data_IF_164402994388
#
_entry.id   IF_164402994388
#
_cell.length_a   1.000
_cell.length_b   1.000
_cell.length_c   1.000
_cell.angle_alpha   90.00
_cell.angle_beta   90.00
_cell.angle_gamma   90.00
#
_symmetry.space_group_name_H-M   'P 1'
#
loop_
_entity.id
_entity.type
_entity.pdbx_description
1 polymer ?
#
# COMPACT_ATOMS: atom_id res chain seq x y z
N UNK A 1 8.71 -30.37 -26.41
CA UNK A 1 9.93 -29.50 -25.90
C UNK A 1 8.65 -27.89 -25.87
N UNK A 2 8.76 -27.00 -25.03
CA UNK A 2 8.29 -25.66 -24.53
C UNK A 2 9.52 -24.31 -24.99
N UNK A 3 9.12 -23.88 -25.94
CA UNK A 3 9.74 -22.65 -26.43
C UNK A 3 9.17 -21.28 -26.02
N UNK A 4 10.20 -20.43 -25.46
CA UNK A 4 9.47 -19.65 -25.46
C UNK A 4 10.56 -18.47 -26.73
N UNK A 5 9.38 -17.46 -26.75
CA UNK A 5 9.57 -16.43 -27.91
C UNK A 5 10.22 -14.82 -27.23
N UNK A 6 10.77 -14.33 -27.11
CA UNK A 6 10.95 -12.97 -26.53
C UNK A 6 11.39 -11.89 -27.91
N UNK A 7 10.26 -11.23 -28.59
CA UNK A 7 10.73 -10.12 -29.20
C UNK A 7 11.49 -9.22 -28.20
N UNK A 8 12.48 -8.70 -29.09
CA UNK A 8 13.14 -7.67 -28.78
C UNK A 8 13.44 -6.32 -29.54
N UNK A 9 13.25 -5.01 -29.01
CA UNK A 9 13.75 -4.35 -29.88
C UNK A 9 14.98 -3.83 -29.84
N UNK A 10 15.34 -3.01 -30.42
CA UNK A 10 16.74 -2.52 -30.57
C UNK A 10 16.95 -0.88 -29.20
N UNK A 11 17.82 -1.20 -29.01
CA UNK A 11 18.05 -0.36 -27.42
C UNK A 11 18.05 1.11 -27.43
N UNK A 12 18.60 1.88 -28.84
CA UNK A 12 18.45 2.79 -28.90
C UNK A 12 17.05 3.91 -29.46
N UNK A 13 16.47 2.74 -29.98
CA UNK A 13 14.87 3.03 -30.17
C UNK A 13 13.91 2.74 -28.93
N UNK A 14 14.35 2.11 -28.02
CA UNK A 14 13.74 1.97 -26.79
C UNK A 14 13.39 2.97 -25.89
N UNK A 15 12.28 2.59 -25.53
CA UNK A 15 11.50 4.21 -24.14
C UNK A 15 12.21 4.96 -24.93
N UNK A 16 10.90 5.42 -26.23
CA UNK A 16 10.68 6.82 -26.72
C UNK A 16 10.53 7.55 -25.35
N UNK A 17 9.19 7.54 -25.08
CA UNK A 17 8.45 8.00 -23.72
C UNK A 17 9.30 8.46 -22.72
N UNK A 18 10.29 7.95 -22.48
CA UNK A 18 10.95 8.10 -21.59
C UNK A 18 12.44 9.38 -21.50
N UNK A 19 11.87 9.73 -22.60
CA UNK A 19 13.32 10.52 -23.64
C UNK A 19 13.36 12.06 -22.51
N UNK A 20 12.33 12.33 -22.07
CA UNK A 20 12.11 13.53 -21.10
C UNK A 20 12.48 13.58 -19.50
N UNK A 21 12.32 12.04 -19.47
CA UNK A 21 13.38 11.79 -17.95
C UNK A 21 14.77 10.82 -18.18
N UNK A 22 15.22 10.54 -19.03
CA UNK A 22 16.51 9.81 -19.34
C UNK A 22 17.57 10.49 -20.56
N UNK A 23 18.40 10.26 -20.28
CA UNK A 23 19.05 10.40 -21.55
C UNK A 23 19.32 9.42 -22.36
N UNK A 24 19.75 9.10 -23.67
CA UNK A 24 19.91 7.94 -24.29
C UNK A 24 20.89 6.96 -23.72
N UNK A 25 21.53 7.24 -23.40
CA UNK A 25 22.39 6.26 -23.04
C UNK A 25 21.77 5.14 -21.50
N UNK A 26 21.18 6.19 -20.55
CA UNK A 26 20.57 5.49 -19.75
C UNK A 26 19.12 4.97 -20.43
N UNK A 27 17.99 4.78 -21.03
CA UNK A 27 17.54 4.67 -21.64
C UNK A 27 17.76 3.30 -22.27
N UNK A 28 19.13 3.31 -23.12
CA UNK A 28 19.89 2.12 -23.24
C UNK A 28 19.91 1.59 -22.38
N UNK A 29 20.65 1.37 -21.41
CA UNK A 29 20.94 0.64 -19.79
C UNK A 29 19.85 -0.11 -19.34
N UNK A 30 18.73 0.97 -19.30
CA UNK A 30 17.45 0.87 -18.68
C UNK A 30 16.71 -0.96 -19.76
N UNK A 31 16.71 -0.65 -21.00
CA UNK A 31 15.94 -1.60 -22.29
C UNK A 31 17.19 -2.87 -22.08
N UNK A 32 18.27 -2.79 -21.57
CA UNK A 32 19.03 -3.86 -21.42
C UNK A 32 19.07 -4.82 -20.28
N UNK A 33 18.97 -3.93 -18.86
CA UNK A 33 18.64 -4.31 -18.15
C UNK A 33 16.92 -5.16 -17.66
N UNK A 34 16.25 -4.66 -18.49
CA UNK A 34 14.89 -5.34 -18.44
C UNK A 34 14.78 -6.41 -19.54
N UNK A 35 15.11 -6.42 -20.36
CA UNK A 35 15.86 -8.04 -21.27
C UNK A 35 16.63 -8.64 -20.56
N UNK A 36 17.65 -8.64 -19.90
CA UNK A 36 18.04 -9.36 -18.93
C UNK A 36 17.34 -10.17 -17.15
N UNK A 37 16.22 -9.14 -17.49
CA UNK A 37 15.57 -9.67 -16.11
C UNK A 37 14.53 -10.76 -16.66
N UNK A 38 13.94 -9.84 -18.15
CA UNK A 38 12.81 -11.68 -18.54
C UNK A 38 13.59 -12.81 -18.83
N UNK A 39 14.96 -12.70 -19.61
CA UNK A 39 15.80 -13.40 -19.72
C UNK A 39 15.89 -14.56 -18.17
N UNK A 40 16.56 -13.83 -17.42
CA UNK A 40 16.65 -14.55 -15.84
C UNK A 40 15.87 -15.96 -15.92
N UNK A 41 14.42 -14.22 -15.74
CA UNK A 41 13.10 -15.55 -15.26
C UNK A 41 12.84 -16.50 -16.17
N UNK A 42 12.82 -16.53 -17.44
CA UNK A 42 12.77 -17.66 -18.64
C UNK A 42 13.84 -19.04 -18.06
N UNK A 43 15.15 -18.53 -17.82
CA UNK A 43 15.88 -19.87 -17.72
C UNK A 43 15.40 -20.38 -16.99
N UNK A 44 15.38 -19.83 -15.33
CA UNK A 44 15.05 -20.26 -14.47
C UNK A 44 13.53 -21.07 -14.22
N UNK A 45 12.76 -20.70 -15.15
CA UNK A 45 11.47 -21.38 -15.07
C UNK A 45 11.85 -22.64 -15.91
N UNK A 46 12.64 -23.14 -16.63
CA UNK A 46 13.20 -24.48 -16.83
C UNK A 46 12.43 -24.57 -18.26
N UNK A 47 11.93 -23.86 -18.99
CA UNK A 47 12.42 -23.91 -20.52
C UNK A 47 13.13 -24.37 -21.34
N UNK A 48 12.43 -25.73 -22.12
CA UNK A 48 13.28 -26.57 -23.34
C UNK A 48 14.14 -25.64 -23.78
N UNK A 49 13.93 -24.74 -24.41
CA UNK A 49 14.92 -23.33 -25.63
C UNK A 49 13.89 -21.93 -25.60
N UNK A 50 14.92 -21.20 -25.48
CA UNK A 50 14.55 -19.65 -25.10
C UNK A 50 15.02 -18.72 -26.47
N UNK A 51 14.23 -18.33 -27.14
CA UNK A 51 14.60 -18.04 -28.68
C UNK A 51 14.58 -15.64 -28.18
N UNK A 52 15.52 -15.53 -28.71
CA UNK A 52 14.85 -14.14 -29.02
C UNK A 52 15.13 -13.58 -30.16
N UNK A 53 14.68 -12.67 -30.98
CA UNK A 53 14.37 -12.44 -32.31
C UNK A 53 14.46 -10.98 -32.35
N UNK A 54 15.57 -10.35 -32.73
CA UNK A 54 15.73 -9.49 -32.87
C UNK A 54 16.66 -8.59 -34.34
N UNK A 55 16.66 -7.83 -34.90
CA UNK A 55 17.74 -7.04 -35.64
C UNK A 55 18.66 -6.36 -34.63
N UNK A 56 18.56 -6.13 -33.64
CA UNK A 56 19.28 -5.47 -33.32
C UNK A 56 20.99 -6.05 -32.80
N UNK A 57 22.08 -5.38 -33.16
CA UNK A 57 23.27 -5.76 -32.77
C UNK A 57 23.53 -6.66 -31.21
N UNK A 58 22.79 -4.96 -30.41
CA UNK A 58 23.45 -4.85 -29.17
C UNK A 58 22.37 -6.09 -28.33
N UNK A 59 20.95 -5.87 -28.28
CA UNK A 59 20.08 -6.97 -28.12
C UNK A 59 20.45 -8.30 -28.40
N UNK A 60 21.06 -8.61 -29.76
CA UNK A 60 21.56 -9.69 -29.66
C UNK A 60 22.80 -10.38 -29.12
N UNK A 61 23.44 -9.43 -28.91
CA UNK A 61 24.91 -9.43 -27.43
C UNK A 61 24.05 -9.95 -26.44
N UNK A 62 23.17 -9.06 -25.67
CA UNK A 62 22.45 -10.23 -24.60
C UNK A 62 21.98 -11.25 -24.39
N UNK A 63 21.40 -11.82 -25.54
CA UNK A 63 20.81 -13.08 -25.83
C UNK A 63 22.10 -14.11 -26.08
N UNK A 64 22.96 -13.60 -26.67
CA UNK A 64 24.31 -14.28 -26.54
C UNK A 64 25.11 -14.61 -25.13
N UNK A 65 24.93 -13.86 -24.49
CA UNK A 65 25.35 -13.84 -23.18
C UNK A 65 24.72 -14.56 -22.56
N UNK A 66 23.59 -14.19 -22.50
CA UNK A 66 22.55 -15.03 -21.79
C UNK A 66 22.36 -16.91 -22.34
N UNK A 67 23.27 -16.93 -23.12
CA UNK A 67 23.19 -18.52 -23.44
C UNK A 67 21.77 -19.13 -24.44
N UNK A 68 21.31 -18.03 -25.12
CA UNK A 68 19.81 -18.59 -25.96
C UNK A 68 19.85 -18.06 -26.94
N UNK A 69 19.17 -19.00 -27.76
CA UNK A 69 18.84 -18.75 -29.34
C UNK A 69 18.70 -17.28 -29.73
N UNK A 70 19.53 -17.16 -30.75
CA UNK A 70 19.61 -15.79 -31.53
C UNK A 70 18.67 -16.08 -32.92
N UNK A 71 17.30 -15.59 -33.11
CA UNK A 71 16.95 -15.51 -34.68
C UNK A 71 16.98 -14.22 -35.25
N UNK A 72 17.72 -13.28 -36.20
CA UNK A 72 18.07 -12.60 -36.62
C UNK A 72 17.24 -12.08 -37.45
N UNK A 73 16.35 -10.81 -37.54
CA UNK A 73 15.22 -10.42 -38.55
C UNK A 73 16.27 -9.52 -39.44
N UNK A 74 15.90 -9.66 -40.74
CA UNK A 74 16.70 -8.85 -41.62
C UNK A 74 16.46 -7.42 -41.13
N UNK A 75 14.74 -6.85 -41.09
CA UNK A 75 14.75 -5.68 -41.14
C UNK A 75 13.51 -5.77 -39.84
N UNK A 76 13.48 -4.50 -38.96
CA UNK A 76 12.90 -4.63 -38.38
C UNK A 76 11.31 -4.74 -38.60
N UNK A 77 10.60 -5.54 -38.56
CA UNK A 77 8.97 -5.50 -38.77
C UNK A 77 7.73 -5.45 -37.77
N UNK A 78 8.59 -5.43 -36.87
CA UNK A 78 7.32 -4.73 -35.47
C UNK A 78 7.40 -6.49 -34.66
N UNK A 79 6.43 -6.12 -33.50
CA UNK A 79 6.46 -7.73 -32.54
C UNK A 79 6.10 -8.36 -33.02
N UNK A 80 4.51 -7.73 -34.04
CA UNK A 80 3.61 -9.35 -34.30
C UNK A 80 4.59 -10.46 -35.14
N UNK A 81 5.36 -9.42 -36.54
CA UNK A 81 6.75 -10.16 -37.18
C UNK A 81 7.61 -11.12 -36.06
N UNK A 82 7.96 -10.64 -35.48
CA UNK A 82 9.20 -11.03 -34.70
C UNK A 82 8.31 -12.12 -33.53
N UNK A 83 6.96 -12.52 -33.31
CA UNK A 83 6.27 -13.39 -32.93
C UNK A 83 6.63 -14.50 -33.70
N UNK A 84 5.54 -14.46 -35.11
CA UNK A 84 5.47 -14.99 -36.23
C UNK A 84 6.78 -15.73 -36.61
N UNK A 85 8.11 -15.26 -36.58
CA UNK A 85 9.47 -15.83 -36.89
C UNK A 85 9.68 -17.02 -35.85
N UNK A 86 9.40 -16.35 -34.39
CA UNK A 86 9.68 -17.40 -33.14
C UNK A 86 8.76 -18.77 -33.13
N UNK A 87 7.64 -18.38 -33.70
CA UNK A 87 6.40 -19.49 -34.33
C UNK A 87 6.93 -20.38 -35.12
N UNK A 88 7.65 -19.77 -36.19
CA UNK A 88 7.71 -20.56 -36.81
C UNK A 88 9.14 -21.83 -36.61
N UNK A 89 10.21 -21.37 -36.21
CA UNK A 89 11.16 -21.62 -35.63
C UNK A 89 10.28 -22.92 -34.33
N UNK A 90 9.77 -22.55 -33.80
CA UNK A 90 9.14 -23.36 -32.46
C UNK A 90 8.72 -24.10 -33.34
N UNK A 91 7.42 -24.63 -34.32
CA UNK A 91 7.29 -25.59 -35.12
C UNK A 91 8.26 -26.24 -35.98
N UNK A 92 9.63 -25.80 -36.39
CA UNK A 92 10.41 -26.57 -37.31
C UNK A 92 11.34 -27.33 -36.35
N UNK A 93 11.04 -26.64 -34.80
CA UNK A 93 11.60 -27.61 -33.75
C UNK A 93 10.57 -28.63 -33.15
N UNK A 94 9.78 -28.56 -33.95
CA UNK A 94 8.60 -29.76 -33.03
C UNK A 94 7.88 -29.25 -31.93
N UNK A 95 7.79 -27.77 -31.36
CA UNK A 95 7.48 -27.52 -30.20
C UNK A 95 6.09 -28.08 -30.19
N UNK A 96 5.27 -28.56 -29.03
CA UNK A 96 4.54 -28.70 -28.23
C UNK A 96 3.66 -27.64 -27.49
N UNK A 97 4.18 -26.26 -27.41
CA UNK A 97 3.87 -25.59 -26.49
C UNK A 97 5.20 -24.21 -26.74
N UNK A 98 4.50 -22.95 -27.23
CA UNK A 98 5.02 -21.98 -27.38
C UNK A 98 4.41 -20.54 -26.50
N UNK A 99 5.52 -20.49 -25.32
CA UNK A 99 5.22 -18.77 -24.57
C UNK A 99 5.80 -17.94 -25.71
N UNK A 100 5.25 -16.75 -25.52
CA UNK A 100 5.34 -15.36 -26.12
C UNK A 100 5.58 -14.85 -24.50
N UNK A 101 6.79 -13.61 -24.32
CA UNK A 101 6.77 -12.44 -23.29
C UNK A 101 7.45 -11.34 -23.92
N UNK A 102 7.01 -10.54 -24.00
CA UNK A 102 8.33 -9.04 -24.69
C UNK A 102 9.22 -9.19 -23.88
N UNK A 103 10.30 -8.01 -24.41
CA UNK A 103 11.45 -8.04 -23.92
C UNK A 103 11.80 -7.58 -22.41
N UNK A 104 10.82 -6.60 -22.37
CA UNK A 104 10.61 -5.14 -21.16
C UNK A 104 9.11 -5.49 -19.82
N UNK A 105 9.67 -6.93 -19.69
CA UNK A 105 8.56 -6.90 -18.32
C UNK A 105 9.43 -6.84 -17.55
N UNK A 106 10.67 -6.15 -16.68
CA UNK A 106 11.10 -5.71 -15.71
C UNK A 106 11.32 -6.55 -14.04
N UNK A 107 10.25 -7.34 -13.79
CA UNK A 107 8.93 -7.60 -12.56
C UNK A 107 9.06 -9.25 -13.05
N UNK A 108 9.00 -9.43 -13.97
CA UNK A 108 8.66 -10.80 -14.79
C UNK A 108 9.49 -12.03 -13.79
N UNK A 109 8.90 -13.22 -12.61
CA UNK A 109 9.50 -13.67 -12.10
C UNK A 109 9.45 -15.07 -12.77
N UNK A 110 10.62 -15.92 -12.47
CA UNK A 110 9.93 -17.57 -12.69
C UNK A 110 8.93 -18.23 -12.08
N UNK A 111 8.68 -17.82 -10.94
CA UNK A 111 7.20 -18.45 -10.36
C UNK A 111 6.03 -18.34 -11.44
N UNK A 112 5.85 -16.79 -12.15
CA UNK A 112 4.83 -16.46 -12.88
C UNK A 112 5.22 -16.88 -14.35
N UNK A 113 6.09 -17.41 -14.24
CA UNK A 113 6.46 -18.43 -15.72
C UNK A 113 5.90 -19.49 -15.76
N UNK A 114 6.56 -20.21 -14.29
CA UNK A 114 5.65 -21.53 -14.10
C UNK A 114 4.23 -21.97 -14.10
N UNK A 115 3.60 -20.38 -13.49
CA UNK A 115 2.31 -20.71 -13.49
C UNK A 115 1.50 -20.49 -14.69
N UNK A 116 1.92 -20.20 -15.62
CA UNK A 116 1.66 -19.58 -17.12
C UNK A 116 1.69 -21.08 -17.54
N UNK A 117 2.83 -22.05 -17.69
CA UNK A 117 3.15 -23.07 -18.15
C UNK A 117 1.96 -23.94 -17.41
N UNK A 118 1.83 -23.95 -15.91
CA UNK A 118 1.15 -25.25 -15.48
C UNK A 118 -0.14 -24.88 -15.34
N UNK A 119 -1.47 -23.43 -15.64
CA UNK A 119 -2.25 -23.21 -16.35
C UNK A 119 -2.82 -23.78 -17.84
N UNK A 120 -2.02 -24.35 -18.22
CA UNK A 120 -2.02 -25.04 -20.30
C UNK A 120 -2.72 -26.19 -19.19
N UNK A 121 -4.18 -26.30 -19.98
CA UNK A 121 -4.97 -27.82 -19.95
C UNK A 121 -4.29 -28.38 -21.08
N UNK A 122 -5.13 -29.58 -21.61
CA UNK A 122 -4.75 -30.76 -22.39
C UNK A 122 -5.15 -29.77 -24.07
N UNK A 123 -4.50 -29.91 -24.73
CA UNK A 123 -4.12 -29.05 -26.19
C UNK A 123 -5.52 -30.04 -27.06
N UNK A 124 -6.35 -28.70 -27.49
CA UNK A 124 -5.93 -27.54 -28.09
C UNK A 124 -6.26 -26.37 -26.45
N UNK A 125 -5.14 -25.75 -25.75
CA UNK A 125 -5.58 -25.02 -24.72
C UNK A 125 -4.39 -23.63 -25.12
N UNK A 126 -5.00 -22.65 -24.37
CA UNK A 126 -4.51 -21.06 -24.13
C UNK A 126 -4.53 -20.32 -22.94
N UNK A 127 -3.65 -19.67 -22.58
CA UNK A 127 -3.11 -18.98 -21.66
C UNK A 127 -2.89 -17.62 -21.95
N UNK A 128 -3.59 -16.75 -21.24
CA UNK A 128 -2.92 -15.33 -21.54
C UNK A 128 -2.86 -14.42 -20.48
N UNK A 129 -2.12 -13.71 -20.45
CA UNK A 129 -1.75 -12.22 -18.87
C UNK A 129 -2.22 -11.06 -19.44
N UNK A 130 -2.86 -10.40 -19.27
CA UNK A 130 -2.90 -8.90 -20.01
C UNK A 130 -2.14 -8.26 -19.35
N UNK A 131 -2.12 -6.85 -20.13
CA UNK A 131 -1.14 -5.63 -19.48
C UNK A 131 -2.18 -5.07 -18.62
N UNK A 132 -1.36 -4.03 -17.41
CA UNK A 132 -1.77 -3.21 -16.78
C UNK A 132 -3.39 -3.10 -16.86
N UNK A 133 -3.62 -2.11 -18.50
CA UNK A 133 -4.81 -1.65 -18.82
C UNK A 133 -5.63 -2.35 -19.24
N UNK A 134 -5.21 -3.64 -19.05
CA UNK A 134 -6.60 -4.85 -20.35
C UNK A 134 -6.89 -4.68 -21.46
N UNK A 135 -5.96 -3.67 -22.43
CA UNK A 135 -6.14 -3.63 -23.56
C UNK A 135 -4.83 -4.61 -24.62
N UNK A 136 -3.53 -4.60 -23.76
CA UNK A 136 -2.95 -5.50 -24.13
C UNK A 136 -2.53 -7.02 -23.76
N UNK A 137 -1.42 -7.44 -24.14
CA UNK A 137 -1.08 -8.86 -23.99
C UNK A 137 0.35 -9.15 -23.35
N UNK A 138 0.71 -9.74 -22.49
CA UNK A 138 2.03 -9.69 -21.97
C UNK A 138 2.77 -11.17 -21.99
N UNK A 139 1.95 -11.88 -21.58
CA UNK A 139 2.14 -13.22 -22.40
C UNK A 139 0.92 -13.57 -22.59
N UNK A 140 1.53 -14.61 -23.85
CA UNK A 140 0.38 -16.04 -24.29
C UNK A 140 1.19 -17.34 -24.57
N UNK A 141 0.66 -17.66 -23.87
CA UNK A 141 1.12 -19.69 -23.80
C UNK A 141 -0.15 -20.67 -24.53
N UNK A 142 0.22 -21.35 -25.83
CA UNK A 142 -0.62 -21.78 -26.36
C UNK A 142 0.03 -23.45 -26.96
N UNK A 143 -0.89 -23.94 -26.92
CA UNK A 143 -0.76 -25.47 -27.34
C UNK A 143 -1.67 -26.31 -28.02
N UNK A 144 -1.40 -26.81 -29.38
CA UNK A 144 -0.22 -26.15 -29.86
C UNK A 144 0.38 -25.07 -30.44
N UNK A 145 1.50 -24.69 -30.55
CA UNK A 145 1.99 -23.57 -30.33
C UNK A 145 1.04 -22.76 -31.55
N UNK A 146 0.50 -23.12 -32.34
CA UNK A 146 -0.27 -22.73 -33.76
C UNK A 146 -1.78 -22.58 -33.25
N UNK A 147 -2.31 -22.83 -32.33
CA UNK A 147 -3.55 -22.89 -31.59
C UNK A 147 -4.46 -21.78 -32.06
N UNK A 148 -3.73 -20.46 -31.71
CA UNK A 148 -4.43 -19.16 -31.51
C UNK A 148 -3.50 -18.28 -32.43
N UNK A 149 -3.97 -17.52 -33.53
CA UNK A 149 -3.24 -16.30 -34.35
C UNK A 149 -2.73 -15.08 -33.09
N UNK A 150 -1.55 -14.85 -33.01
CA UNK A 150 -1.24 -13.95 -32.22
C UNK A 150 -1.16 -12.51 -33.13
N UNK A 151 -1.66 -11.48 -32.98
CA UNK A 151 -1.27 -10.04 -33.12
C UNK A 151 -1.60 -9.08 -31.86
N UNK A 152 0.15 -8.75 -31.91
CA UNK A 152 0.51 -8.03 -30.73
C UNK A 152 0.35 -6.06 -31.56
N UNK A 153 0.31 -5.51 -30.65
CA UNK A 153 -0.65 -3.91 -30.40
C UNK A 153 -2.02 -3.96 -30.18
N UNK A 154 -2.13 -2.72 -29.31
CA UNK A 154 -3.69 -2.24 -28.58
C UNK A 154 -4.47 -2.31 -29.79
N UNK A 155 -5.60 -2.57 -29.53
CA UNK A 155 -6.29 -4.25 -28.54
C UNK A 155 -6.29 -5.52 -28.57
N UNK A 156 -4.72 -5.68 -28.48
CA UNK A 156 -4.10 -7.38 -28.67
C UNK A 156 -5.15 -8.24 -27.36
N UNK A 157 -5.32 -7.60 -26.04
CA UNK A 157 -6.06 -8.77 -25.57
C UNK A 157 -7.29 -9.39 -25.56
N UNK A 158 -8.26 -8.11 -26.16
CA UNK A 158 -9.66 -8.83 -26.12
C UNK A 158 -9.68 -9.50 -27.55
N UNK A 159 -8.96 -9.33 -28.57
CA UNK A 159 -8.61 -9.59 -29.89
C UNK A 159 -7.96 -10.91 -29.64
N UNK A 160 -7.24 -11.52 -28.76
CA UNK A 160 -6.66 -12.93 -29.15
C UNK A 160 -7.48 -13.61 -27.52
N UNK A 161 -8.64 -13.45 -26.89
CA UNK A 161 -9.12 -13.92 -26.65
C UNK A 161 -10.81 -14.86 -27.59
N UNK A 162 -10.63 -13.03 -28.23
CA UNK A 162 -12.15 -13.52 -29.44
C UNK A 162 -11.18 -14.69 -30.57
N UNK A 163 -9.98 -14.61 -30.66
CA UNK A 163 -9.87 -15.94 -31.43
C UNK A 163 -9.55 -16.78 -31.17
N UNK A 164 -9.20 -17.00 -29.72
CA UNK A 164 -9.13 -18.45 -29.67
C UNK A 164 -10.65 -19.12 -29.29
N UNK A 165 -11.82 -17.93 -28.58
CA UNK A 165 -13.02 -18.78 -28.55
C UNK A 165 -13.75 -19.07 -30.28
N UNK A 166 -13.21 -18.34 -30.72
CA UNK A 166 -13.53 -18.18 -32.26
C UNK A 166 -13.38 -20.19 -33.30
N UNK A 167 -11.87 -20.63 -32.30
CA UNK A 167 -11.47 -21.81 -32.58
C UNK A 167 -12.04 -23.37 -31.47
N UNK A 168 -13.22 -22.73 -30.83
CA UNK A 168 -13.57 -23.52 -29.49
C UNK A 168 -12.79 -23.74 -28.08
N UNK A 169 -11.64 -22.85 -28.02
CA UNK A 169 -10.75 -22.76 -27.22
C UNK A 169 -11.17 -21.63 -25.83
N UNK A 170 -11.65 -22.13 -24.84
CA UNK A 170 -11.71 -21.33 -24.02
C UNK A 170 -10.74 -20.91 -23.34
N UNK A 171 -10.04 -19.48 -23.57
CA UNK A 171 -8.65 -19.07 -22.83
C UNK A 171 -8.80 -18.94 -21.30
N UNK A 172 -7.71 -19.75 -20.76
CA UNK A 172 -7.61 -19.27 -19.07
C UNK A 172 -6.61 -17.55 -18.86
N UNK A 173 -7.15 -16.92 -18.57
CA UNK A 173 -6.74 -15.69 -18.42
C UNK A 173 -5.90 -15.86 -16.69
N UNK A 174 -4.88 -15.44 -16.72
CA UNK A 174 -4.25 -15.23 -15.70
C UNK A 174 -4.04 -13.60 -15.16
N UNK A 175 -3.84 -13.25 -13.88
CA UNK A 175 -3.69 -11.88 -13.50
C UNK A 175 -2.24 -11.69 -12.86
N UNK A 176 -1.43 -11.77 -13.17
CA UNK A 176 0.04 -11.95 -12.51
C UNK A 176 0.82 -10.20 -12.43
N UNK A 177 0.88 -9.86 -11.32
CA UNK A 177 1.35 -8.73 -11.19
C UNK A 177 2.73 -8.14 -11.57
N UNK A 178 3.80 -9.23 -12.45
CA UNK A 178 5.59 -8.87 -12.19
C UNK A 178 5.13 -8.99 -14.04
N UNK A 179 4.13 -9.94 -14.45
CA UNK A 179 4.09 -10.12 -15.76
C UNK A 179 3.10 -8.75 -16.55
N UNK A 180 2.31 -8.35 -15.99
CA UNK A 180 1.40 -7.40 -16.31
C UNK A 180 1.94 -5.95 -16.30
N UNK A 181 3.00 -5.97 -16.20
CA UNK A 181 3.84 -4.52 -16.26
C UNK A 181 5.02 -4.21 -17.58
N UNK A 182 4.29 -4.10 -18.45
CA UNK A 182 5.43 -3.75 -19.66
C UNK A 182 5.36 -2.46 -19.88
N UNK A 183 6.37 -1.79 -19.88
CA UNK A 183 6.61 -0.36 -19.45
C UNK A 183 7.10 0.80 -20.21
N UNK A 184 6.60 1.69 -20.92
CA UNK A 184 7.43 2.48 -21.95
C UNK A 184 7.37 4.09 -21.56
N UNK A 185 6.67 4.28 -20.11
CA UNK A 185 6.25 5.81 -19.62
C UNK A 185 6.99 6.10 -18.21
N UNK A 186 7.30 7.79 -17.72
CA UNK A 186 7.99 7.80 -16.89
C UNK A 186 6.92 8.01 -15.31
N UNK A 187 5.50 7.60 -15.56
CA UNK A 187 4.59 7.24 -14.53
C UNK A 187 4.88 5.37 -13.93
N UNK A 188 5.20 4.71 -15.36
CA UNK A 188 5.53 3.59 -14.92
C UNK A 188 6.87 3.32 -14.28
N UNK A 189 8.22 3.78 -14.26
CA UNK A 189 9.29 3.79 -13.63
C UNK A 189 9.01 4.72 -12.20
N UNK A 190 7.94 5.03 -11.46
CA UNK A 190 7.60 5.38 -10.06
C UNK A 190 7.47 4.22 -9.47
N UNK A 191 6.44 3.60 -10.05
CA UNK A 191 5.87 2.37 -9.54
C UNK A 191 6.77 0.85 -9.17
N UNK A 192 7.85 1.30 -10.48
CA UNK A 192 8.82 -0.05 -10.39
C UNK A 192 10.12 0.40 -9.40
N UNK A 193 10.07 1.14 -9.00
CA UNK A 193 11.32 2.05 -7.66
C UNK A 193 10.41 1.78 -6.38
N UNK A 194 9.13 1.60 -6.18
CA UNK A 194 8.14 1.44 -5.39
C UNK A 194 7.55 -0.14 -5.17
N UNK A 195 8.17 -1.13 -6.14
CA UNK A 195 7.96 -2.25 -5.96
C UNK A 195 8.94 -3.40 -5.18
N UNK A 196 8.49 -3.95 -4.68
CA UNK A 196 9.53 -4.59 -3.12
C UNK A 196 10.36 -5.96 -3.88
N UNK A 197 10.61 -5.42 -5.57
CA UNK A 197 11.32 -6.68 -6.11
C UNK A 197 12.79 -6.31 -6.03
N UNK A 198 13.83 -7.08 -6.37
CA UNK A 198 15.14 -7.23 -6.67
C UNK A 198 15.75 -7.33 -7.97
N UNK A 199 15.37 -7.13 -8.63
CA UNK A 199 15.81 -6.62 -10.42
C UNK A 199 16.97 -6.24 -10.93
N UNK A 200 17.31 -6.58 -11.71
CA UNK A 200 18.69 -5.65 -12.27
C UNK A 200 18.25 -4.57 -12.67
N UNK A 201 17.21 -4.32 -13.29
CA UNK A 201 16.66 -2.94 -13.73
C UNK A 201 16.02 -2.16 -12.62
N UNK A 202 15.65 -2.55 -11.17
CA UNK A 202 15.39 -1.63 -9.95
C UNK A 202 16.62 -0.80 -9.74
N UNK A 203 18.26 -2.03 -9.43
CA UNK A 203 19.07 -1.77 -9.24
C UNK A 203 19.95 -0.90 -10.23
N UNK A 204 19.98 -0.81 -11.55
CA UNK A 204 20.04 -0.13 -12.58
C UNK A 204 19.27 1.74 -12.22
N UNK A 205 17.88 1.53 -11.94
CA UNK A 205 17.35 2.51 -11.72
C UNK A 205 17.74 3.65 -10.39
N UNK A 206 17.92 2.71 -9.42
CA UNK A 206 18.80 3.32 -8.39
C UNK A 206 20.21 3.75 -8.64
N UNK A 207 20.87 3.67 -9.43
CA UNK A 207 22.30 3.76 -9.73
C UNK A 207 22.34 5.06 -10.84
N UNK A 208 21.24 4.89 -11.35
CA UNK A 208 21.21 6.00 -12.47
C UNK A 208 20.73 7.55 -11.66
N UNK A 209 20.27 7.20 -10.49
CA UNK A 209 20.12 8.67 -9.57
C UNK A 209 18.33 9.57 -10.33
N UNK A 210 18.19 8.87 -11.07
CA UNK A 210 16.69 9.54 -11.98
C UNK A 210 15.79 10.21 -10.86
N UNK A 211 16.15 11.45 -11.42
CA UNK A 211 15.26 12.55 -10.36
C UNK A 211 13.70 12.32 -11.02
N UNK A 212 12.83 11.73 -11.49
CA UNK A 212 11.60 11.93 -12.59
C UNK A 212 11.08 13.20 -12.41
N UNK A 213 10.58 13.67 -13.36
CA UNK A 213 9.96 14.61 -13.77
C UNK A 213 8.07 14.49 -12.83
N UNK A 214 8.36 15.79 -12.20
CA UNK A 214 7.11 16.36 -11.22
C UNK A 214 5.89 16.03 -11.91
N UNK A 215 5.90 15.79 -13.17
CA UNK A 215 4.53 15.72 -13.93
C UNK A 215 4.31 14.29 -14.31
N UNK A 216 5.52 13.73 -14.15
CA UNK A 216 5.00 12.20 -13.85
C UNK A 216 4.19 10.93 -12.71
N UNK A 217 4.17 12.35 -11.57
CA UNK A 217 3.55 12.07 -10.43
C UNK A 217 2.26 11.74 -10.69
N UNK A 218 1.37 10.78 -10.29
CA UNK A 218 -0.17 10.96 -9.85
C UNK A 218 -0.07 11.83 -9.32
N UNK A 219 -1.46 12.68 -9.05
CA UNK A 219 -2.05 13.62 -8.09
C UNK A 219 -1.72 12.70 -6.65
N UNK A 220 -1.20 13.23 -6.27
CA UNK A 220 -1.09 12.28 -4.66
C UNK A 220 -2.61 12.02 -3.66
N UNK A 221 -2.41 10.59 -3.63
CA UNK A 221 -4.01 9.59 -3.70
C UNK A 221 -3.85 9.23 -2.09
N UNK A 222 -4.26 9.44 -1.73
CA UNK A 222 -4.84 9.03 0.30
C UNK A 222 -6.01 8.34 0.26
N UNK A 223 -6.22 7.05 0.56
CA UNK A 223 -7.04 6.14 0.61
C UNK A 223 -7.19 6.02 2.04
N UNK A 224 -8.48 5.76 2.84
CA UNK A 224 -9.61 5.68 4.06
C UNK A 224 -10.50 4.96 4.12
N UNK A 225 -10.13 3.86 4.31
CA UNK A 225 -11.07 2.16 4.56
C UNK A 225 -11.21 1.79 5.57
N UNK A 226 -12.66 2.45 6.30
CA UNK A 226 -13.37 1.37 7.26
C UNK A 226 -12.82 0.44 7.52
N UNK A 227 -12.87 -0.55 8.65
CA UNK A 227 -12.59 -1.91 8.66
C UNK A 227 -13.79 -2.29 9.82
N UNK A 228 -14.58 -3.03 8.66
CA UNK A 228 -16.25 -3.50 9.25
C UNK A 228 -15.80 -4.66 9.92
N UNK A 229 -17.10 -5.03 10.57
CA UNK A 229 -17.33 -6.67 10.76
C UNK A 229 -16.47 -7.15 11.70
N UNK A 230 -15.36 -5.96 12.84
CA UNK A 230 -15.32 -6.28 14.01
C UNK A 230 -16.16 -6.88 15.18
N UNK A 231 -16.10 -7.99 15.87
CA UNK A 231 -16.59 -8.30 16.69
C UNK A 231 -17.09 -6.92 17.95
N UNK A 232 -17.88 -7.34 19.06
CA UNK A 232 -17.51 -6.17 20.41
C UNK A 232 -16.72 -6.75 20.88
N UNK A 233 -15.61 -5.56 21.77
CA UNK A 233 -14.26 -5.93 22.05
C UNK A 233 -13.94 -6.32 23.33
N UNK A 234 -13.95 -6.54 23.75
CA UNK A 234 -13.81 -7.18 25.01
C UNK A 234 -12.80 -7.41 25.87
N UNK A 235 -12.30 -7.44 27.81
CA UNK A 235 -11.19 -7.68 27.84
C UNK A 235 -10.01 -8.47 27.19
N UNK A 236 -8.93 -8.30 27.07
CA UNK A 236 -8.37 -9.35 26.90
C UNK A 236 -8.26 -9.77 25.48
N UNK A 237 -9.29 -9.30 24.47
CA UNK A 237 -9.02 -9.60 23.13
C UNK A 237 -7.80 -9.25 22.14
N UNK A 238 -7.58 -10.15 21.46
CA UNK A 238 -6.27 -9.72 20.51
C UNK A 238 -6.69 -8.63 19.27
N UNK A 239 -6.59 -7.63 19.52
CA UNK A 239 -7.25 -6.43 18.47
C UNK A 239 -6.50 -6.54 17.46
N UNK A 240 -5.57 -6.23 17.34
CA UNK A 240 -4.60 -7.12 16.09
C UNK A 240 -5.31 -7.74 14.98
N UNK A 241 -5.14 -9.02 15.78
CA UNK A 241 -6.15 -10.23 15.11
C UNK A 241 -7.50 -10.50 14.45
N UNK A 242 -8.24 -9.56 15.29
CA UNK A 242 -9.66 -8.50 14.80
C UNK A 242 -9.37 -8.07 14.03
N UNK A 243 -8.59 -7.16 13.85
CA UNK A 243 -8.71 -6.20 12.54
C UNK A 243 -7.73 -6.57 11.00
N UNK A 244 -6.76 -7.68 11.35
CA UNK A 244 -6.19 -7.72 10.52
C UNK A 244 -7.45 -9.49 9.95
N UNK A 245 -7.67 -9.63 10.55
CA UNK A 245 -9.03 -11.26 10.00
C UNK A 245 -10.01 -10.25 9.41
N UNK A 246 -10.54 -8.86 10.40
CA UNK A 246 -11.97 -8.43 9.43
C UNK A 246 -11.59 -7.79 8.01
N UNK A 247 -10.11 -7.05 7.77
CA UNK A 247 -9.83 -6.36 6.99
C UNK A 247 -9.78 -7.70 5.55
N UNK A 248 -9.24 -8.82 5.93
CA UNK A 248 -9.13 -9.59 4.85
C UNK A 248 -10.55 -10.36 4.60
N UNK A 249 -11.58 -10.54 5.33
CA UNK A 249 -12.76 -11.10 5.08
C UNK A 249 -13.75 -10.12 4.62
N UNK A 250 -13.37 -8.85 4.47
CA UNK A 250 -13.89 -7.54 3.68
C UNK A 250 -13.37 -7.36 2.68
N UNK A 251 -12.56 -7.83 2.33
CA UNK A 251 -12.03 -7.80 0.79
C UNK A 251 -10.97 -6.62 0.67
N UNK A 252 -10.29 -6.08 1.60
CA UNK A 252 -9.53 -5.36 1.84
C UNK A 252 -8.32 -5.63 2.72
N UNK A 253 -7.41 -6.37 2.42
CA UNK A 253 -6.23 -6.96 3.19
C UNK A 253 -5.17 -5.62 3.40
N UNK A 254 -4.94 -5.99 4.57
CA UNK A 254 -3.72 -4.74 4.82
C UNK A 254 -2.62 -5.24 3.99
N UNK A 255 -1.82 -4.12 3.76
CA UNK A 255 -0.84 -3.55 2.94
C UNK A 255 0.34 -3.50 3.51
N UNK A 256 1.78 -3.71 3.09
CA UNK A 256 2.83 -2.88 3.53
C UNK A 256 2.94 -1.25 3.74
N UNK A 257 2.97 -0.86 4.34
CA UNK A 257 2.84 0.65 4.67
C UNK A 257 2.11 1.38 5.09
N UNK A 258 0.46 0.26 4.88
CA UNK A 258 -0.59 0.87 5.94
C UNK A 258 -0.39 1.59 6.91
N UNK A 259 -1.56 2.88 7.46
CA UNK A 259 -0.91 3.35 8.96
C UNK A 259 -2.59 2.23 9.24
N UNK A 260 -2.78 2.17 10.76
CA UNK A 260 -4.28 1.77 11.15
C UNK A 260 -4.29 3.08 12.31
N UNK A 261 -5.62 3.85 11.67
CA UNK A 261 -6.01 4.10 12.94
C UNK A 261 -7.10 3.66 13.26
N UNK A 262 -7.21 4.03 15.15
CA UNK A 262 -7.77 2.35 15.82
C UNK A 262 -7.96 3.93 16.70
N UNK A 263 -9.66 3.64 17.00
CA UNK A 263 -10.54 4.31 18.19
C UNK A 263 -9.86 4.03 19.65
N UNK A 264 -9.71 4.73 20.31
CA UNK A 264 -9.20 4.43 22.21
C UNK A 264 -10.16 3.70 22.57
N UNK A 265 -11.47 3.54 22.23
CA UNK A 265 -12.65 2.76 22.82
C UNK A 265 -12.19 1.46 22.97
N UNK A 266 -11.68 1.07 21.88
CA UNK A 266 -11.64 -0.53 21.82
C UNK A 266 -10.10 -0.84 22.16
N UNK A 267 -9.23 -0.14 21.94
CA UNK A 267 -8.01 -0.21 22.84
C UNK A 267 -8.21 -0.29 24.24
N UNK A 268 -9.38 0.62 25.21
CA UNK A 268 -9.30 0.71 26.21
C UNK A 268 -10.20 -0.39 26.55
N UNK A 269 -10.99 -0.89 26.25
CA UNK A 269 -11.67 -2.61 26.02
C UNK A 269 -11.20 -3.55 26.09
N UNK A 270 -10.16 -3.94 25.48
CA UNK A 270 -8.92 -4.68 25.32
C UNK A 270 -8.26 -4.63 26.47
N UNK A 271 -7.76 -3.69 26.81
CA UNK A 271 -6.89 -3.39 27.95
C UNK A 271 -7.61 -3.44 29.30
N UNK A 272 -9.12 -3.63 29.22
CA UNK A 272 -10.15 -3.38 30.87
C UNK A 272 -9.78 -2.14 31.10
N UNK A 273 -9.95 -0.97 30.65
CA UNK A 273 -10.01 -0.02 31.07
C UNK A 273 -11.23 0.92 31.09
N UNK A 274 -12.35 -0.28 31.65
CA UNK A 274 -13.62 0.07 31.98
C UNK A 274 -14.15 -0.21 33.77
N UNK A 275 -14.89 0.93 33.64
CA UNK A 275 -14.96 0.85 35.28
C UNK A 275 -16.54 1.09 35.17
N UNK A 276 -17.13 0.29 36.38
CA UNK A 276 -18.50 0.32 36.60
C UNK A 276 -18.42 1.14 37.65
N UNK A 277 -19.68 2.28 37.13
CA UNK A 277 -19.86 3.79 38.24
C UNK A 277 -20.41 3.16 39.77
N UNK A 278 -21.53 2.04 39.79
CA UNK A 278 -21.82 1.19 40.99
C UNK A 278 -21.00 1.21 41.73
N UNK A 279 -19.46 1.00 41.41
CA UNK A 279 -18.10 0.30 42.21
C UNK A 279 -17.49 1.92 43.45
N UNK A 280 -17.46 3.02 42.27
CA UNK A 280 -17.01 3.87 42.49
C UNK A 280 -17.19 4.79 43.35
N UNK A 281 -16.82 4.88 45.38
CA UNK A 281 -17.07 6.19 46.10
C UNK A 281 -17.08 7.55 45.56
N UNK A 282 -17.67 8.14 45.92
CA UNK A 282 -17.17 9.58 45.32
C UNK A 282 -16.46 9.83 46.36
N UNK A 283 -15.62 10.94 46.38
CA UNK A 283 -15.00 12.03 47.11
C UNK A 283 -15.83 13.26 47.43
N UNK A 284 -15.58 13.51 48.55
CA UNK A 284 -16.48 15.24 49.18
C UNK A 284 -15.98 16.21 47.91
N UNK A 285 -15.03 15.97 47.34
CA UNK A 285 -14.72 17.30 46.21
C UNK A 285 -15.70 16.79 44.77
N UNK A 286 -15.72 15.99 44.77
CA UNK A 286 -16.36 15.42 43.29
C UNK A 286 -18.12 15.61 43.39
N UNK A 287 -18.76 15.21 45.05
CA UNK A 287 -20.09 15.50 45.44
C UNK A 287 -20.48 16.84 44.93
N UNK A 288 -19.28 17.73 45.56
CA UNK A 288 -19.22 19.43 45.44
C UNK A 288 -19.03 19.36 43.89
N UNK A 289 -18.52 19.31 43.15
CA UNK A 289 -18.54 19.47 41.93
C UNK A 289 -19.52 19.19 40.84
N UNK A 290 -19.99 18.15 41.74
CA UNK A 290 -21.33 17.10 40.47
C UNK A 290 -22.42 18.02 40.88
N UNK A 291 -22.85 18.23 41.78
CA UNK A 291 -24.09 19.25 42.12
C UNK A 291 -23.79 20.51 41.67
N UNK A 292 -22.75 21.09 41.33
CA UNK A 292 -22.80 22.79 39.64
C UNK A 292 -22.64 21.92 38.75
N UNK A 293 -22.18 20.83 38.15
CA UNK A 293 -21.95 20.34 36.96
C UNK A 293 -23.29 19.32 36.46
N UNK A 294 -24.58 19.48 37.66
CA UNK A 294 -25.60 18.68 37.15
C UNK A 294 -24.84 16.82 36.72
N UNK A 295 -24.60 16.75 37.04
CA UNK A 295 -23.69 14.84 36.82
C UNK A 295 -23.58 13.95 38.06
N UNK A 296 -23.65 12.91 37.49
CA UNK A 296 -23.43 11.94 38.38
C UNK A 296 -21.78 12.07 39.17
N UNK A 297 -21.80 11.76 40.66
CA UNK A 297 -20.38 12.25 41.62
C UNK A 297 -19.60 11.09 41.20
N UNK A 298 -20.10 10.21 40.86
CA UNK A 298 -19.02 9.07 40.92
C UNK A 298 -18.17 8.87 39.19
N UNK A 299 -19.34 9.65 38.24
CA UNK A 299 -18.51 9.64 37.05
C UNK A 299 -17.43 11.21 37.16
N UNK A 300 -17.86 12.01 38.32
CA UNK A 300 -16.58 12.60 38.44
C UNK A 300 -15.65 12.77 38.87
N UNK A 301 -16.08 11.51 39.61
CA UNK A 301 -14.99 11.16 40.52
C UNK A 301 -13.76 10.34 39.70
N UNK A 302 -14.10 9.72 38.87
CA UNK A 302 -13.88 8.81 37.37
C UNK A 302 -12.75 10.20 36.98
N UNK A 303 -13.21 10.81 36.70
CA UNK A 303 -12.68 11.81 35.69
C UNK A 303 -11.73 12.63 36.29
N UNK A 304 -11.81 12.40 38.12
CA UNK A 304 -10.76 13.36 38.80
C UNK A 304 -9.63 12.61 38.90
N UNK A 305 -10.37 11.09 39.00
CA UNK A 305 -8.75 10.13 39.41
C UNK A 305 -7.56 10.22 37.58
N UNK A 306 -8.64 10.29 36.92
CA UNK A 306 -7.74 10.07 35.88
C UNK A 306 -7.33 11.90 35.07
N UNK A 307 -7.25 12.57 35.63
CA UNK A 307 -7.11 13.88 35.82
C UNK A 307 -5.95 14.47 36.83
N UNK A 308 -4.63 15.59 35.75
CA UNK A 308 -3.75 15.59 36.84
C UNK A 308 -4.10 17.29 37.61
N UNK A 309 -4.96 17.80 36.52
CA UNK A 309 -5.77 19.03 37.24
C UNK A 309 -7.29 19.48 36.50
N UNK A 310 -7.99 20.12 36.67
CA UNK A 310 -8.96 20.93 35.89
C UNK A 310 -8.29 22.62 35.56
N UNK A 311 -8.63 22.63 34.11
CA UNK A 311 -8.08 23.47 33.58
C UNK A 311 -9.49 24.36 33.28
N UNK A 312 -10.24 23.96 33.24
CA UNK A 312 -11.60 25.05 33.05
C UNK A 312 -12.99 24.01 33.29
N UNK A 313 -13.64 24.61 34.39
CA UNK A 313 -15.03 24.55 34.60
C UNK A 313 -16.34 25.56 34.30
N UNK A 314 -17.21 25.40 33.57
CA UNK A 314 -18.15 26.06 33.27
C UNK A 314 -19.37 25.59 32.73
N UNK A 315 -20.49 26.03 32.85
CA UNK A 315 -21.83 25.88 32.26
C UNK A 315 -21.78 23.95 31.94
N UNK A 316 -21.67 23.11 33.24
CA UNK A 316 -21.62 21.69 32.93
C UNK A 316 -20.46 21.26 32.33
N UNK A 317 -19.98 21.78 31.51
CA UNK A 317 -18.32 21.19 31.14
C UNK A 317 -17.60 21.52 31.71
N UNK A 318 -16.89 20.26 32.32
CA UNK A 318 -15.24 20.12 32.82
C UNK A 318 -14.47 20.04 31.63
N UNK A 319 -13.66 20.70 31.59
CA UNK A 319 -12.17 20.84 31.10
C UNK A 319 -10.48 20.46 31.91
N UNK A 320 -10.29 19.13 31.29
CA UNK A 320 -9.33 18.76 32.38
C UNK A 320 -7.84 18.34 31.27
N UNK A 321 -6.65 18.18 32.20
CA UNK A 321 -5.40 17.99 31.83
C UNK A 321 -5.65 16.57 32.38
N UNK A 322 -5.52 15.44 31.66
CA UNK A 322 -5.01 13.90 32.12
C UNK A 322 -3.68 13.89 32.38
N UNK A 323 -2.89 12.55 33.12
CA UNK A 323 -2.14 12.39 33.06
C UNK A 323 -1.02 12.26 32.08
N UNK A 324 -1.77 11.99 31.13
CA UNK A 324 -0.53 11.97 29.85
C UNK A 324 -0.39 13.50 29.22
N UNK A 325 -1.18 14.51 29.38
CA UNK A 325 -0.73 15.66 29.47
C UNK A 325 -2.13 16.08 28.09
N UNK A 326 -3.07 15.38 27.82
CA UNK A 326 -3.72 15.47 27.27
C UNK A 326 -4.74 16.60 27.76
N UNK A 327 -5.09 18.25 27.26
CA UNK A 327 -6.48 18.88 27.66
C UNK A 327 -7.51 18.34 26.58
N UNK A 328 -8.31 17.95 27.10
CA UNK A 328 -9.95 17.59 27.01
C UNK A 328 -10.72 17.64 27.74
N UNK A 329 -12.03 17.35 27.10
CA UNK A 329 -13.50 17.26 28.04
C UNK A 329 -13.21 15.73 28.93
N UNK A 330 -13.75 15.63 30.40
CA UNK A 330 -13.95 14.91 31.25
C UNK A 330 -12.48 13.87 31.25
N UNK A 331 -11.39 14.14 31.09
CA UNK A 331 -9.84 13.53 30.75
C UNK A 331 -10.30 12.28 29.86
N UNK A 332 -10.92 12.24 29.01
CA UNK A 332 -11.45 11.69 27.70
C UNK A 332 -11.99 10.31 28.44
N UNK A 333 -12.74 10.31 29.65
CA UNK A 333 -13.77 9.54 30.14
C UNK A 333 -14.74 9.38 29.22
N UNK A 334 -14.94 8.28 28.73
CA UNK A 334 -16.79 8.67 27.60
C UNK A 334 -17.40 7.31 28.37
N UNK A 335 -18.83 7.33 28.30
CA UNK A 335 -20.19 7.10 28.13
C UNK A 335 -20.68 6.53 27.12
N UNK A 336 -20.60 6.94 26.03
CA UNK A 336 -20.82 6.60 24.79
C UNK A 336 -20.84 5.13 24.34
N UNK A 337 -21.88 4.30 23.88
CA UNK A 337 -21.78 3.05 23.28
C UNK A 337 -21.19 2.33 23.93
N UNK A 338 -21.42 2.45 25.45
CA UNK A 338 -21.15 1.39 26.64
C UNK A 338 -22.25 0.88 27.09
N UNK A 339 -22.12 -0.07 28.10
CA UNK A 339 -23.36 -0.70 28.81
C UNK A 339 -23.92 0.73 29.37
N UNK A 340 -24.66 0.72 30.38
CA UNK A 340 -25.85 2.06 31.33
C UNK A 340 -24.68 1.85 32.71
N UNK A 341 -24.05 2.51 33.33
CA UNK A 341 -23.05 2.80 34.60
C UNK A 341 -22.18 2.09 34.05
N UNK A 342 -21.06 1.76 32.77
CA UNK A 342 -20.20 1.68 32.37
C UNK A 342 -19.49 3.26 32.03
N UNK A 343 -18.06 3.11 32.00
CA UNK A 343 -17.38 4.03 31.17
C UNK A 343 -15.80 3.55 31.12
N UNK A 344 -15.70 4.44 30.00
CA UNK A 344 -14.15 3.85 29.58
C UNK A 344 -12.90 5.36 30.05
N UNK A 345 -12.12 4.67 30.13
CA UNK A 345 -11.28 5.47 30.48
C UNK A 345 -10.13 5.53 29.20
N UNK A 346 -9.25 6.36 29.00
CA UNK A 346 -8.01 6.25 28.00
C UNK A 346 -7.03 4.89 28.56
N UNK A 347 -6.93 4.63 27.27
CA UNK A 347 -5.26 3.89 27.50
C UNK A 347 -4.66 4.55 28.63
N UNK A 348 -3.48 3.33 29.21
CA UNK A 348 -2.11 3.60 30.51
C UNK A 348 -1.24 4.34 29.53
N UNK A 349 -0.88 3.39 28.79
CA UNK A 349 0.10 3.73 27.69
C UNK A 349 -0.24 4.31 25.91
N UNK A 350 -1.09 4.95 25.26
CA UNK A 350 -1.52 4.68 24.06
C UNK A 350 -0.50 4.40 23.14
N UNK A 351 0.54 5.05 23.45
CA UNK A 351 2.04 4.90 22.50
C UNK A 351 2.12 3.07 22.29
N UNK A 352 2.36 2.54 23.63
CA UNK A 352 2.56 1.21 23.81
C UNK A 352 1.34 -0.09 23.41
N UNK A 353 0.29 0.80 23.58
CA UNK A 353 -1.08 0.19 22.61
C UNK A 353 -0.57 0.26 21.17
N UNK A 354 -0.11 1.06 20.36
CA UNK A 354 -0.46 0.92 19.14
C UNK A 354 1.24 0.51 18.94
N UNK A 355 2.25 0.33 19.56
CA UNK A 355 3.44 -0.46 19.29
C UNK A 355 3.34 -2.18 19.30
N UNK A 356 2.21 -2.27 20.17
CA UNK A 356 1.94 -4.11 20.88
C UNK A 356 1.03 -4.20 19.33
N UNK A 357 0.11 -3.19 19.05
CA UNK A 357 -0.44 -3.69 17.58
C UNK A 357 0.37 -3.24 16.36
N UNK A 358 1.17 -2.83 15.93
CA UNK A 358 2.19 -2.91 14.99
C UNK A 358 2.95 -4.27 15.03
N UNK A 359 3.54 -4.24 16.41
CA UNK A 359 4.57 -5.56 16.37
C UNK A 359 3.37 -6.68 16.17
N UNK A 360 2.54 -6.86 16.98
CA UNK A 360 1.59 -7.93 16.32
C UNK A 360 1.03 -8.42 15.04
N UNK A 361 0.38 -7.23 14.62
CA UNK A 361 0.20 -7.34 13.02
C UNK A 361 1.39 -7.77 11.89
N UNK A 362 2.60 -7.28 12.57
CA UNK A 362 3.85 -7.76 12.07
C UNK A 362 4.03 -9.16 11.94
N UNK A 363 3.93 -9.94 12.82
CA UNK A 363 4.02 -11.06 13.44
C UNK A 363 2.75 -11.73 13.08
N UNK A 364 1.40 -11.91 12.83
CA UNK A 364 0.34 -12.10 12.03
C UNK A 364 0.80 -12.29 10.51
N UNK A 365 1.22 -11.20 9.78
CA UNK A 365 1.35 -11.19 8.51
C UNK A 365 2.61 -10.85 7.63
N UNK A 366 3.64 -10.54 8.59
CA UNK A 366 5.01 -10.26 7.93
C UNK A 366 5.17 -8.96 7.45
N UNK A 367 3.57 -8.34 7.26
CA UNK A 367 4.08 -6.05 6.74
C UNK A 367 4.22 -5.72 7.84
N UNK A 368 5.36 -4.85 7.43
CA UNK A 368 5.15 -3.50 7.84
C UNK A 368 4.00 -2.24 7.75
N UNK A 369 3.83 -2.12 8.93
CA UNK A 369 2.39 -1.05 9.08
C UNK A 369 3.18 -0.24 10.19
N UNK A 370 2.32 0.98 10.59
CA UNK A 370 2.23 2.03 11.69
C UNK A 370 0.99 2.12 12.39
N UNK A 371 0.86 2.75 13.65
CA UNK A 371 -0.75 2.59 13.60
C UNK A 371 -0.73 4.40 14.37
N UNK A 372 -2.01 4.23 14.86
CA UNK A 372 -2.36 5.58 15.46
C UNK A 372 -3.60 4.98 16.87
N UNK A 373 -3.30 5.40 17.81
CA UNK A 373 -4.54 5.50 18.55
C UNK A 373 -5.13 7.03 18.28
N UNK A 374 -6.54 6.99 18.09
CA UNK A 374 -7.20 8.54 18.08
C UNK A 374 -8.33 8.39 19.25
N UNK A 375 -8.25 9.51 19.64
CA UNK A 375 -10.08 10.35 20.22
C UNK A 375 -10.48 11.44 20.05
N UNK A 376 -11.84 11.26 20.33
CA UNK A 376 -12.58 12.81 19.65
C UNK A 376 -12.75 13.76 21.12
N UNK A 377 -11.73 14.64 20.12
CA UNK A 377 -11.69 16.00 21.12
C UNK A 377 -12.44 17.38 20.69
N UNK A 378 -13.06 17.92 21.08
CA UNK A 378 -13.19 19.58 20.84
C UNK A 378 -12.09 20.41 21.28
N UNK A 379 -12.00 21.55 20.47
CA UNK A 379 -11.15 22.25 19.83
C UNK A 379 -11.26 23.58 19.79
N UNK A 380 -10.69 24.93 21.03
CA UNK A 380 -11.04 25.75 21.08
C UNK A 380 -11.37 26.57 19.69
N UNK A 381 -12.02 27.67 19.53
CA UNK A 381 -12.67 28.34 18.74
C UNK A 381 -13.50 27.84 17.59
N UNK A 382 -13.87 26.99 17.28
CA UNK A 382 -14.48 26.33 16.38
C UNK A 382 -15.40 25.05 17.51
N UNK A 383 -16.80 25.39 16.66
CA UNK A 383 -17.66 24.34 16.60
C UNK A 383 -17.46 22.81 16.05
N UNK A 384 -17.79 21.53 16.52
CA UNK A 384 -17.61 20.08 16.61
C UNK A 384 -16.35 19.34 16.67
N UNK A 385 -16.45 18.42 16.99
CA UNK A 385 -15.17 17.51 17.36
C UNK A 385 -14.10 17.09 16.47
N UNK A 386 -13.18 16.37 16.30
CA UNK A 386 -12.35 15.93 15.33
C UNK A 386 -11.74 14.86 16.11
N UNK A 387 -10.61 13.47 15.48
CA UNK A 387 -10.36 12.95 16.01
C UNK A 387 -9.06 13.32 15.86
N UNK A 388 -8.39 13.10 17.32
CA UNK A 388 -6.89 13.45 17.49
C UNK A 388 -6.35 11.97 17.59
N UNK A 389 -4.71 12.08 17.34
CA UNK A 389 -3.86 11.17 17.97
C UNK A 389 -3.30 11.34 19.23
N UNK A 390 -3.69 10.23 20.23
CA UNK A 390 -3.47 9.91 21.35
C UNK A 390 -2.49 9.11 22.06
N UNK A 391 -2.14 8.61 20.53
CA UNK A 391 -0.86 7.39 20.58
C UNK A 391 -0.39 7.34 19.42
N UNK A 392 0.51 6.85 19.00
CA UNK A 392 1.21 6.21 17.78
C UNK A 392 2.44 5.45 18.03
N UNK A 393 2.92 4.99 16.39
CA UNK A 393 3.56 3.66 16.65
C UNK A 393 4.16 3.13 14.97
N UNK A 394 5.54 3.62 15.01
CA UNK A 394 5.90 3.40 13.48
C UNK A 394 5.75 4.52 12.61
N UNK A 395 5.12 6.03 12.84
CA UNK A 395 5.17 7.20 11.64
C UNK A 395 5.77 8.29 13.40
N UNK A 396 6.67 9.26 12.73
CA UNK A 396 6.50 10.83 13.61
C UNK A 396 5.49 11.46 13.29
N UNK A 397 4.68 11.41 14.42
CA UNK A 397 3.44 12.64 14.63
C UNK A 397 3.29 13.81 14.40
N UNK A 398 4.70 14.57 14.24
CA UNK A 398 4.91 15.64 13.17
C UNK A 398 5.60 15.65 12.21
N UNK A 399 4.72 16.26 11.15
CA UNK A 399 5.91 16.16 9.49
C UNK A 399 6.46 17.54 9.71
N UNK A 400 8.02 17.70 9.77
CA UNK A 400 8.92 18.84 9.54
C UNK A 400 9.34 19.46 7.94
N UNK A 401 8.68 20.40 7.38
CA UNK A 401 9.40 21.31 6.14
C UNK A 401 10.00 22.18 7.00
N UNK A 402 10.90 22.26 8.41
CA UNK A 402 11.64 23.23 8.30
C UNK A 402 13.11 23.08 7.85
N UNK A 403 13.42 24.40 6.80
CA UNK A 403 14.75 24.23 5.83
C UNK A 403 14.51 23.64 4.86
N UNK A 404 13.09 23.38 4.48
CA UNK A 404 13.16 22.51 3.10
C UNK A 404 12.79 24.25 2.15
N UNK A 405 13.11 23.87 0.90
CA UNK A 405 13.07 25.24 0.24
C UNK A 405 11.42 24.50 -0.78
N UNK A 406 10.86 25.79 -0.86
CA UNK A 406 9.57 26.06 -1.41
C UNK A 406 10.01 25.48 -3.19
N UNK A 407 8.85 25.67 -3.97
CA UNK A 407 9.09 25.56 -5.68
C UNK A 407 9.31 26.95 -5.91
N UNK A 408 9.33 28.42 -5.11
CA UNK A 408 10.20 29.30 -5.30
C UNK A 408 11.35 30.00 -5.18
N UNK A 409 11.52 28.63 -4.34
CA UNK A 409 13.16 28.93 -3.58
C UNK A 409 13.07 29.48 -2.16
N UNK A 410 12.41 29.67 -1.95
CA UNK A 410 12.43 30.32 -0.59
C UNK A 410 12.12 29.05 0.60
N UNK A 411 13.28 29.39 1.67
CA UNK A 411 13.39 28.50 2.81
C UNK A 411 12.42 28.49 3.99
N UNK A 412 11.50 27.48 3.98
CA UNK A 412 10.55 27.31 4.90
C UNK A 412 11.11 27.37 6.08
N UNK A 413 10.55 28.92 7.34
CA UNK A 413 11.32 28.73 8.86
C UNK A 413 10.43 28.32 9.44
N UNK A 414 9.00 27.75 9.43
CA UNK A 414 8.01 27.66 10.62
C UNK A 414 6.99 26.67 10.37
N UNK A 415 7.16 25.20 9.63
CA UNK A 415 5.91 24.50 8.99
C UNK A 415 6.04 23.06 9.32
N UNK A 416 5.37 22.57 10.99
CA UNK A 416 5.27 21.75 11.30
C UNK A 416 3.86 21.17 10.95
N UNK A 417 3.73 19.86 10.56
CA UNK A 417 2.17 19.16 10.06
C UNK A 417 2.22 18.42 11.16
N UNK A 418 0.89 18.27 11.83
CA UNK A 418 0.60 17.20 12.92
C UNK A 418 -0.07 16.60 11.67
N UNK A 419 1.10 15.44 11.48
CA UNK A 419 0.43 14.36 10.52
C UNK A 419 -0.28 13.50 11.30
N UNK A 420 -0.07 13.24 12.49
CA UNK A 420 -0.65 12.12 12.97
C UNK A 420 -2.40 12.14 13.57
N UNK A 421 -2.88 13.89 14.14
CA UNK A 421 -4.09 14.47 13.94
C UNK A 421 -4.58 14.34 12.61
N UNK A 422 -4.24 15.13 11.51
CA UNK A 422 -4.65 14.72 9.96
C UNK A 422 -4.96 13.82 9.72
N UNK A 423 -4.64 12.53 9.87
CA UNK A 423 -4.65 11.16 9.70
C UNK A 423 -6.13 10.38 10.57
N UNK A 424 -5.94 10.92 11.45
CA UNK A 424 -6.55 10.84 12.90
C UNK A 424 -8.29 10.93 12.40
N UNK A 425 -8.24 12.62 11.91
CA UNK A 425 -8.91 13.65 11.51
C UNK A 425 -9.82 12.85 10.24
N UNK A 426 -8.69 12.44 9.77
CA UNK A 426 -9.51 11.46 7.84
C UNK A 426 -10.16 10.33 8.52
N UNK A 427 -9.50 9.79 9.23
CA UNK A 427 -10.11 8.40 10.10
C UNK A 427 -11.69 8.41 10.57
N UNK A 428 -12.05 9.62 10.89
CA UNK A 428 -13.42 9.92 11.13
C UNK A 428 -14.16 9.72 10.55
N UNK A 429 -13.81 9.88 9.17
CA UNK A 429 -14.74 10.12 8.20
C UNK A 429 -15.50 9.03 7.48
N UNK A 430 -14.66 7.90 7.78
CA UNK A 430 -15.23 6.38 7.34
C UNK A 430 -15.34 5.34 9.07
N UNK A 431 -15.18 5.86 9.81
CA UNK A 431 -15.34 4.93 11.26
C UNK A 431 -16.71 5.42 11.68
N UNK A 432 -16.99 6.67 11.75
CA UNK A 432 -18.00 7.26 12.31
C UNK A 432 -18.53 7.39 13.67
N UNK A 433 -19.44 7.82 13.92
CA UNK A 433 -19.91 7.56 15.53
C UNK A 433 -21.03 6.59 15.83
N UNK A 434 -21.74 6.14 14.66
CA UNK A 434 -22.85 4.87 15.29
C UNK A 434 -22.34 3.36 13.84
N UNK A 435 -21.49 3.73 13.20
CA UNK A 435 -21.46 2.24 11.98
C UNK A 435 -20.29 1.26 12.90
N UNK A 436 -20.17 1.31 14.31
CA UNK A 436 -19.71 0.09 14.47
C UNK A 436 -18.12 -0.37 13.91
N UNK A 437 -17.42 1.26 13.40
CA UNK A 437 -16.21 0.54 12.60
C UNK A 437 -14.99 1.47 12.97
N UNK A 438 -14.35 0.95 14.43
CA UNK A 438 -13.76 1.44 15.43
C UNK A 438 -12.09 1.45 14.65
N UNK A 439 -12.06 0.78 13.46
CA UNK A 439 -10.42 1.42 12.85
C UNK A 439 -10.76 1.85 11.44
N UNK A 440 -9.78 2.56 10.89
CA UNK A 440 -9.71 2.53 9.48
C UNK A 440 -8.32 2.48 9.18
N UNK A 441 -8.15 2.34 7.64
CA UNK A 441 -6.91 1.58 7.29
C UNK A 441 -6.84 3.07 6.59
N UNK A 442 -5.46 3.70 7.00
CA UNK A 442 -5.08 5.05 5.93
C UNK A 442 -4.06 4.34 4.92
N UNK A 443 -3.97 4.90 3.53
CA UNK A 443 -3.65 4.01 2.59
C UNK A 443 -2.56 4.96 1.71
N UNK A 444 -1.39 5.34 1.21
CA UNK A 444 -1.12 6.16 0.29
C UNK A 444 -0.23 7.31 0.65
N UNK A 445 -0.21 7.32 2.25
CA UNK A 445 0.11 8.50 2.54
C UNK A 445 1.85 8.35 3.44
N UNK A 446 3.10 8.85 2.97
CA UNK A 446 4.10 8.72 2.62
C UNK A 446 5.27 8.90 4.03
N UNK A 447 5.17 8.01 4.73
CA UNK A 447 6.38 8.00 6.63
C UNK A 447 7.09 7.51 6.23
N UNK A 448 8.06 7.69 7.29
CA UNK A 448 9.05 6.93 7.69
C UNK A 448 9.09 6.46 8.87
N UNK A 449 9.55 5.53 9.04
CA UNK A 449 9.60 4.57 10.69
C UNK A 449 10.27 5.56 11.55
N UNK A 450 9.71 5.55 12.56
CA UNK A 450 9.99 6.53 13.45
C UNK A 450 9.15 6.12 14.86
N UNK A 451 10.00 6.53 16.52
CA UNK A 451 10.15 5.98 17.72
C UNK A 451 9.38 7.43 18.53
N UNK A 452 8.91 8.40 17.72
CA UNK A 452 8.77 9.51 18.30
C UNK A 452 7.32 9.63 18.44
N UNK A 453 7.22 10.34 20.00
CA UNK A 453 6.40 9.55 20.74
C UNK A 453 4.82 10.85 20.52
N UNK A 454 3.92 10.24 20.95
CA UNK A 454 2.62 11.28 20.77
C UNK A 454 2.78 12.41 21.42
N UNK A 455 2.97 12.30 22.71
CA UNK A 455 3.60 13.79 23.27
C UNK A 455 4.14 14.89 22.93
N UNK A 456 4.94 14.77 21.64
CA UNK A 456 5.32 15.64 20.59
C UNK A 456 4.33 16.61 20.00
N UNK A 457 3.22 16.18 19.54
CA UNK A 457 1.65 16.61 19.42
C UNK A 457 1.32 17.84 20.63
N UNK A 458 1.66 17.59 21.85
CA UNK A 458 1.62 18.58 23.05
C UNK A 458 1.89 19.49 23.27
N UNK A 459 1.78 20.93 23.45
CA UNK A 459 2.17 21.93 23.23
C UNK A 459 2.95 21.99 24.76
N UNK A 460 4.15 22.55 25.04
CA UNK A 460 4.78 22.51 26.51
C UNK A 460 4.29 23.55 26.73
N UNK A 461 3.75 23.67 28.19
CA UNK A 461 3.67 24.67 29.82
C UNK A 461 4.14 26.35 29.01
N UNK A 462 5.30 26.22 28.71
CA UNK A 462 6.23 27.57 28.81
C UNK A 462 5.90 28.01 27.24
N UNK A 463 5.18 27.07 26.10
CA UNK A 463 4.81 27.73 24.67
C UNK A 463 3.44 27.93 24.36
N UNK A 464 2.73 27.64 25.81
CA UNK A 464 1.11 27.50 25.79
C UNK A 464 0.47 28.93 26.16
N UNK A 465 0.12 29.49 25.37
CA UNK A 465 -0.44 31.13 25.37
C UNK A 465 -1.64 30.82 26.32
N UNK A 466 -2.80 30.12 25.98
CA UNK A 466 -3.66 29.70 26.57
C UNK A 466 -3.63 28.56 27.77
N UNK A 467 -2.73 28.13 28.52
CA UNK A 467 -2.80 27.50 29.50
C UNK A 467 -2.88 28.43 30.97
#
# INVERSE_FOLDING_TARGET
MRVAVVPAKGFAEAKGRLAGALTPGARRALAEAMLEDVLAALVQAGLDEIVVVTPDPETAGVARRAGVTLLEEPEACGHTAAVALGLAHALGRRARVLLTVPGDLPLLTAEEVRAILAALGPAPAAVFVPSRNGLGTNAACLSPPEAVPLRFGEPSFPDHLAAARARGIEPVVLELPGAALDRDGPEDLALLLDSPGVSRTLARLRALGVRLPASAARPPRLEVIGVAGLPEVRPGDDLSRLIVEAARDQGTPLQARDILVVSQKVVSKAEGRLVRLEEVVPSPVAEELARGLKRDPRLVEVILRESRRIVRMDKGILITETHHGWICANAGVDQSNLEAGVVSCLPLDPDGSARRLVERVHRLTGLGVAAIVADTFGRPWREGLTNVAIGVAGLAPLRSYLGMTDPAGYTLQATLLAAADELAGAAELVMGKVERVPVAVVRGYPWEPSEAPAQLLIRPPERDLFR
#
